data_IF_553259564060
#
_entry.id   IF_553259564060
#
_cell.length_a   1.000
_cell.length_b   1.000
_cell.length_c   1.000
_cell.angle_alpha   90.00
_cell.angle_beta   90.00
_cell.angle_gamma   90.00
#
_symmetry.space_group_name_H-M   'P 1'
#
loop_
_entity.id
_entity.type
_entity.pdbx_description
1 polymer ?
#
# COMPACT_ATOMS: atom_id res chain seq x y z
N UNK A 1 72.49 -22.91 -4.16
CA UNK A 1 71.21 -23.25 -3.54
C UNK A 1 70.87 -21.57 -3.70
N UNK A 2 71.07 -20.61 -3.90
CA UNK A 2 70.60 -19.19 -4.24
C UNK A 2 69.32 -19.70 -5.32
N UNK A 3 69.56 -20.11 -6.38
CA UNK A 3 68.41 -20.16 -7.78
C UNK A 3 67.04 -20.95 -6.94
N UNK A 4 67.43 -22.08 -6.28
CA UNK A 4 66.19 -22.94 -5.87
C UNK A 4 65.18 -22.38 -5.17
N UNK A 5 65.68 -21.13 -4.16
CA UNK A 5 65.14 -20.32 -3.34
C UNK A 5 63.91 -19.57 -4.45
N UNK A 6 64.81 -18.57 -5.29
CA UNK A 6 63.98 -17.37 -5.87
C UNK A 6 62.90 -18.25 -7.00
N UNK A 7 62.90 -19.71 -7.04
CA UNK A 7 61.54 -20.38 -7.97
C UNK A 7 61.03 -20.11 -6.88
N UNK A 8 60.79 -20.81 -5.61
CA UNK A 8 59.74 -21.22 -4.45
C UNK A 8 59.14 -19.99 -4.37
N UNK A 9 59.97 -18.75 -4.01
CA UNK A 9 59.43 -17.35 -4.20
C UNK A 9 58.29 -17.31 -5.15
N UNK A 10 58.66 -17.19 -6.12
CA UNK A 10 58.01 -17.00 -7.26
C UNK A 10 56.31 -17.36 -7.75
N UNK A 11 56.49 -18.95 -6.81
CA UNK A 11 55.34 -19.61 -6.94
C UNK A 11 54.19 -19.39 -6.33
N UNK A 12 55.44 -18.82 -5.04
CA UNK A 12 54.20 -18.95 -3.71
C UNK A 12 53.62 -17.52 -4.05
N UNK A 13 54.28 -16.29 -4.84
CA UNK A 13 53.68 -15.18 -4.95
C UNK A 13 52.51 -15.22 -5.94
N UNK A 14 52.62 -16.00 -7.27
CA UNK A 14 51.46 -16.27 -8.52
C UNK A 14 50.20 -16.99 -7.33
N UNK A 15 50.69 -17.99 -6.45
CA UNK A 15 49.57 -18.49 -5.99
C UNK A 15 48.69 -17.65 -4.78
N UNK A 16 49.77 -16.32 -4.02
CA UNK A 16 49.05 -15.49 -3.29
C UNK A 16 48.16 -14.23 -4.41
N UNK A 17 49.10 -14.19 -5.17
CA UNK A 17 48.14 -13.54 -6.06
C UNK A 17 46.67 -14.00 -6.93
N UNK A 18 46.73 -15.11 -6.92
CA UNK A 18 45.59 -15.53 -7.79
C UNK A 18 44.55 -15.77 -6.61
N UNK A 19 44.28 -15.53 -5.36
CA UNK A 19 43.39 -15.60 -4.53
C UNK A 19 42.58 -14.45 -4.59
N UNK A 20 43.38 -12.63 -4.75
CA UNK A 20 42.38 -11.47 -4.80
C UNK A 20 41.60 -11.17 -5.77
N UNK A 21 41.57 -11.56 -7.11
CA UNK A 21 40.96 -11.52 -8.12
C UNK A 21 39.56 -12.18 -8.11
N UNK A 22 38.62 -12.65 -6.99
CA UNK A 22 37.46 -13.27 -6.89
C UNK A 22 36.56 -12.71 -5.55
N UNK A 23 36.42 -11.34 -5.68
CA UNK A 23 35.02 -10.70 -4.64
C UNK A 23 34.46 -9.38 -5.34
N UNK A 24 34.37 -10.00 -6.24
CA UNK A 24 33.42 -8.44 -7.07
C UNK A 24 31.80 -8.59 -5.97
N UNK A 25 31.97 -7.88 -5.20
CA UNK A 25 30.85 -7.82 -4.37
C UNK A 25 29.60 -6.95 -5.13
N UNK A 26 28.53 -7.93 -5.45
CA UNK A 26 27.54 -7.23 -6.40
C UNK A 26 26.88 -6.12 -5.25
N UNK A 27 26.66 -4.87 -6.19
CA UNK A 27 26.07 -3.90 -5.09
C UNK A 27 25.20 -4.25 -5.03
N UNK A 28 23.98 -4.01 -3.81
CA UNK A 28 22.87 -4.68 -3.51
C UNK A 28 21.98 -3.28 -4.07
N UNK A 29 20.75 -4.14 -4.65
CA UNK A 29 19.56 -2.83 -5.27
C UNK A 29 19.25 -2.06 -3.69
N UNK A 30 19.24 -0.38 -4.58
CA UNK A 30 19.00 0.58 -3.75
C UNK A 30 16.80 0.37 -3.54
N UNK A 31 16.02 0.13 -2.12
CA UNK A 31 15.11 0.00 -2.28
C UNK A 31 14.34 1.72 -2.39
N UNK A 32 13.62 2.04 -2.63
CA UNK A 32 12.51 2.97 -2.35
C UNK A 32 10.90 2.95 -2.36
N UNK A 33 10.65 3.36 -1.42
CA UNK A 33 9.24 2.95 -0.59
C UNK A 33 8.55 4.23 -0.65
N UNK A 34 7.53 4.00 -1.48
CA UNK A 34 6.86 5.66 -1.66
C UNK A 34 7.36 6.85 -1.92
N UNK A 35 8.59 6.87 -2.82
CA UNK A 35 9.60 8.27 -2.75
C UNK A 35 10.69 8.36 -2.02
N UNK A 36 10.88 7.44 -1.11
CA UNK A 36 11.32 7.67 0.47
C UNK A 36 12.48 6.52 0.42
N UNK A 37 14.07 6.92 0.08
CA UNK A 37 14.70 5.56 1.08
C UNK A 37 14.39 4.71 1.65
N UNK A 38 14.85 3.16 1.16
CA UNK A 38 14.60 2.25 2.26
C UNK A 38 16.12 1.69 3.03
N UNK A 39 15.65 0.77 3.78
CA UNK A 39 16.67 0.18 4.66
C UNK A 39 17.20 -1.46 4.39
N UNK A 40 15.74 -1.97 3.46
CA UNK A 40 15.42 -2.80 3.37
C UNK A 40 16.57 -3.42 2.71
N UNK A 41 17.15 -4.48 2.99
CA UNK A 41 17.66 -5.76 1.73
C UNK A 41 17.03 -6.25 0.64
N UNK A 42 17.96 -6.04 0.27
CA UNK A 42 16.93 -6.97 -1.28
C UNK A 42 17.60 -8.65 -1.29
N UNK A 43 16.77 -9.91 -0.63
CA UNK A 43 17.14 -10.99 -1.28
C UNK A 43 17.19 -11.92 -2.36
N UNK A 44 18.13 -12.51 -2.41
CA UNK A 44 18.14 -13.27 -3.75
C UNK A 44 17.44 -14.47 -3.46
N UNK A 45 16.73 -15.06 -4.27
CA UNK A 45 16.63 -16.45 -4.91
C UNK A 45 16.82 -16.46 -5.78
N UNK A 46 17.66 -17.91 -6.33
CA UNK A 46 18.20 -18.34 -7.76
C UNK A 46 17.94 -17.07 -8.76
N UNK A 47 17.16 -16.50 -9.78
CA UNK A 47 17.06 -15.87 -10.60
C UNK A 47 16.03 -14.41 -9.77
N UNK A 48 15.71 -14.56 -9.10
CA UNK A 48 14.43 -13.63 -8.99
C UNK A 48 14.99 -12.62 -6.79
N UNK A 49 14.82 -11.29 -7.10
CA UNK A 49 14.96 -10.73 -6.28
C UNK A 49 13.75 -10.47 -5.41
N UNK A 50 14.12 -10.66 -4.17
CA UNK A 50 13.23 -10.70 -2.77
C UNK A 50 13.13 -9.43 -1.85
N UNK A 51 11.58 -8.68 -1.79
CA UNK A 51 11.95 -7.95 -1.02
C UNK A 51 10.83 -7.68 0.19
N UNK A 52 10.98 -7.69 1.35
CA UNK A 52 10.30 -8.14 2.77
C UNK A 52 9.64 -6.76 2.83
N UNK A 53 8.28 -6.89 1.79
CA UNK A 53 7.51 -5.54 2.57
C UNK A 53 6.93 -6.00 3.88
N UNK A 54 6.27 -4.89 4.73
CA UNK A 54 5.45 -4.98 6.18
C UNK A 54 4.34 -3.72 5.43
N UNK A 55 3.42 -4.58 5.64
CA UNK A 55 2.01 -3.75 5.42
C UNK A 55 1.52 -3.16 6.57
N UNK A 56 1.88 -1.86 6.88
CA UNK A 56 0.66 -1.37 7.88
C UNK A 56 -0.97 -1.14 7.81
N UNK A 57 -1.14 -2.69 8.28
CA UNK A 57 -2.92 -2.97 8.58
C UNK A 57 -3.05 -2.40 10.05
N UNK A 58 -4.18 -1.96 9.75
CA UNK A 58 -4.48 -1.01 10.97
C UNK A 58 -6.09 -2.03 11.29
N UNK A 59 -6.54 -2.79 10.50
CA UNK A 59 -8.42 -3.55 9.99
C UNK A 59 -7.75 -5.06 9.76
N UNK A 60 -9.07 -5.40 10.30
CA UNK A 60 -9.37 -6.79 10.46
C UNK A 60 -9.54 -7.12 8.41
N UNK A 61 -9.22 -6.42 7.91
CA UNK A 61 -9.63 -6.36 6.53
C UNK A 61 -8.86 -5.03 5.61
N UNK A 62 -8.16 -5.39 5.12
CA UNK A 62 -7.59 -4.01 4.02
C UNK A 62 -7.15 -4.45 3.15
N UNK A 63 -7.50 -3.95 1.98
CA UNK A 63 -6.72 -3.92 0.63
C UNK A 63 -5.78 -3.00 0.18
N UNK A 64 -4.75 -3.09 -0.23
CA UNK A 64 -3.43 -2.90 -0.74
C UNK A 64 -3.34 -3.00 -2.20
N UNK A 65 -2.87 -2.03 -3.01
CA UNK A 65 -2.19 -2.49 -4.27
C UNK A 65 -0.73 -1.85 -3.81
N UNK A 66 -0.16 -3.23 -4.60
CA UNK A 66 1.62 -2.83 -4.42
C UNK A 66 1.92 -3.09 -6.47
N UNK A 67 3.20 -2.03 -6.75
CA UNK A 67 3.79 -2.15 -7.34
C UNK A 67 5.38 -1.69 -7.38
N UNK A 68 6.24 -2.14 -8.15
CA UNK A 68 7.77 -2.69 -8.28
C UNK A 68 7.48 -2.08 -9.31
N UNK A 69 8.98 -1.40 -9.34
CA UNK A 69 9.81 -0.84 -11.01
C UNK A 69 11.22 -0.99 -10.20
N UNK A 70 11.15 -2.44 -11.01
CA UNK A 70 13.55 -2.40 -11.34
C UNK A 70 14.01 -1.74 -12.35
N UNK A 71 14.87 -0.98 -11.52
CA UNK A 71 15.92 -0.42 -12.42
C UNK A 71 17.20 -0.82 -12.81
N UNK A 72 17.85 -1.88 -13.52
CA UNK A 72 18.93 -2.19 -13.37
C UNK A 72 20.21 -1.77 -13.82
N UNK A 73 19.93 -0.59 -14.31
CA UNK A 73 20.87 0.76 -14.94
C UNK A 73 21.25 1.39 -13.42
N UNK A 74 20.66 1.90 -12.96
CA UNK A 74 20.66 2.65 -11.56
C UNK A 74 21.20 1.23 -10.31
N UNK A 75 20.92 0.27 -10.41
CA UNK A 75 20.74 -0.79 -9.22
C UNK A 75 19.57 -0.16 -8.27
N UNK A 76 18.29 -0.16 -8.82
CA UNK A 76 17.11 0.87 -8.34
C UNK A 76 15.75 -0.24 -7.96
N UNK A 77 15.40 -0.65 -6.85
CA UNK A 77 13.89 -0.97 -6.64
C UNK A 77 12.98 -0.06 -6.49
N UNK A 78 12.14 0.73 -7.12
CA UNK A 78 10.95 1.39 -6.45
C UNK A 78 9.84 0.64 -6.38
N UNK A 79 9.37 1.08 -4.82
CA UNK A 79 7.92 0.23 -4.60
C UNK A 79 6.63 1.00 -4.11
N UNK A 80 5.74 1.22 -5.27
CA UNK A 80 4.84 1.92 -4.83
C UNK A 80 3.86 1.26 -4.14
N UNK A 81 3.31 2.04 -2.62
CA UNK A 81 2.57 1.08 -1.87
C UNK A 81 0.98 1.77 -1.53
N UNK A 82 0.01 1.46 -1.77
CA UNK A 82 -1.14 2.07 -1.76
C UNK A 82 -2.35 1.49 -0.77
N UNK A 83 -2.87 2.18 0.07
CA UNK A 83 -4.00 1.34 0.38
C UNK A 83 -5.26 1.73 0.04
N UNK A 84 -6.16 0.59 -0.62
CA UNK A 84 -7.66 0.89 -0.87
C UNK A 84 -8.15 1.10 -0.29
N UNK A 85 -8.63 2.55 -0.16
CA UNK A 85 -9.66 2.81 0.28
C UNK A 85 -11.16 2.74 0.10
N UNK A 86 -11.17 1.49 0.10
CA UNK A 86 -13.13 1.13 -0.10
C UNK A 86 -14.50 2.13 0.27
N UNK A 87 -14.96 2.68 -0.28
CA UNK A 87 -15.68 3.92 0.22
C UNK A 87 -17.05 2.69 0.91
N UNK A 88 -16.42 2.68 2.25
CA UNK A 88 -18.10 1.77 3.10
C UNK A 88 -19.01 2.79 2.43
N UNK A 89 -19.77 1.84 2.68
CA UNK A 89 -21.36 2.21 1.98
C UNK A 89 -21.60 3.66 2.31
N UNK A 90 -21.94 4.90 1.29
CA UNK A 90 -22.44 5.72 1.19
C UNK A 90 -23.01 5.96 -0.13
N UNK A 91 -23.07 5.07 -1.36
CA UNK A 91 -23.30 4.74 -2.60
C UNK A 91 -24.85 4.01 -2.40
N UNK A 92 -24.98 3.41 -1.39
CA UNK A 92 -26.43 2.83 -1.75
C UNK A 92 -27.62 3.73 -1.63
N UNK A 93 -28.74 3.93 -2.25
CA UNK A 93 -30.11 4.43 -2.15
C UNK A 93 -30.69 4.05 -0.34
N UNK A 94 -30.94 5.03 0.15
CA UNK A 94 -31.41 4.80 1.85
C UNK A 94 -32.74 4.23 1.33
N UNK A 95 -33.17 3.00 0.93
CA UNK A 95 -34.19 2.30 0.89
C UNK A 95 -35.85 3.18 1.80
N UNK A 96 -35.48 3.45 3.16
CA UNK A 96 -36.17 4.22 4.10
C UNK A 96 -36.38 5.58 3.72
N UNK A 97 -35.97 6.36 2.64
CA UNK A 97 -36.39 7.72 1.97
C UNK A 97 -36.42 7.54 0.54
N UNK A 98 -36.03 6.79 -0.11
CA UNK A 98 -35.81 6.43 -1.44
C UNK A 98 -34.84 7.22 -1.81
N UNK A 99 -33.63 7.48 -1.36
CA UNK A 99 -32.78 8.42 -1.84
C UNK A 99 -32.80 9.69 -1.34
N UNK A 100 -34.06 10.12 -1.23
CA UNK A 100 -33.57 11.94 -1.12
C UNK A 100 -33.50 12.77 0.47
N UNK A 101 -33.07 11.61 1.30
CA UNK A 101 -32.51 12.17 2.39
C UNK A 101 -33.80 12.61 3.24
N UNK A 102 -34.79 12.65 2.63
CA UNK A 102 -35.57 13.56 3.37
C UNK A 102 -36.56 12.22 4.42
N UNK A 103 -37.18 12.48 5.64
CA UNK A 103 -38.01 11.87 6.28
C UNK A 103 -39.70 11.49 5.67
N UNK A 104 -40.04 10.55 5.29
CA UNK A 104 -41.18 10.16 4.48
C UNK A 104 -42.56 10.57 5.24
N UNK A 105 -42.34 11.13 6.80
CA UNK A 105 -44.02 11.22 6.90
C UNK A 105 -43.67 12.71 7.24
N UNK A 106 -42.63 13.55 7.62
CA UNK A 106 -41.99 15.37 7.22
C UNK A 106 -42.75 15.42 6.24
N UNK A 107 -42.74 14.69 4.96
CA UNK A 107 -42.66 15.10 3.71
C UNK A 107 -43.13 13.79 2.78
N UNK A 108 -45.04 13.46 2.93
CA UNK A 108 -45.44 12.59 2.15
C UNK A 108 -45.59 12.77 0.88
N UNK A 109 -45.03 12.18 0.33
CA UNK A 109 -45.05 11.95 -1.61
C UNK A 109 -46.48 12.30 -2.05
N UNK A 110 -46.69 13.54 -3.23
CA UNK A 110 -47.91 13.72 -3.84
C UNK A 110 -48.55 15.02 -2.69
N UNK A 111 -48.18 14.96 -1.28
CA UNK A 111 -49.30 16.00 -0.22
C UNK A 111 -48.89 17.22 -0.45
N UNK A 112 -48.13 17.64 -0.99
CA UNK A 112 -47.61 19.46 -0.75
C UNK A 112 -47.54 19.74 0.47
N UNK A 113 -47.47 19.81 1.59
CA UNK A 113 -47.70 19.60 2.91
C UNK A 113 -45.59 19.31 3.56
N UNK A 114 -45.60 20.02 4.46
CA UNK A 114 -44.55 20.31 5.17
C UNK A 114 -44.70 19.67 6.55
N UNK A 115 -44.35 18.62 7.58
CA UNK A 115 -44.09 18.43 8.92
C UNK A 115 -43.02 18.66 9.36
N UNK A 116 -41.93 18.86 9.03
CA UNK A 116 -40.91 19.43 9.62
C UNK A 116 -40.95 20.55 10.60
N UNK A 117 -40.31 19.98 11.79
CA UNK A 117 -40.20 21.41 12.74
C UNK A 117 -41.34 20.89 13.82
N UNK A 118 -42.60 19.37 13.31
CA UNK A 118 -43.51 19.21 14.67
C UNK A 118 -42.68 17.84 15.35
N UNK A 119 -42.36 17.89 16.51
CA UNK A 119 -41.46 16.45 17.08
C UNK A 119 -42.75 15.12 16.80
N UNK A 120 -42.17 14.58 15.70
CA UNK A 120 -43.17 13.39 15.79
C UNK A 120 -41.90 12.12 15.57
N UNK A 121 -42.57 10.82 15.99
CA UNK A 121 -41.85 9.70 16.31
C UNK A 121 -40.92 9.18 15.50
N UNK A 122 -40.95 9.39 14.24
CA UNK A 122 -40.20 8.86 13.16
C UNK A 122 -39.42 9.75 12.90
N UNK A 123 -39.65 11.19 12.57
CA UNK A 123 -38.28 11.79 12.36
C UNK A 123 -37.96 13.05 13.16
N UNK A 124 -38.17 12.85 14.15
CA UNK A 124 -37.97 14.14 15.46
C UNK A 124 -38.10 15.33 15.22
N UNK A 125 -38.91 15.70 14.29
CA UNK A 125 -38.79 17.37 13.57
C UNK A 125 -38.10 17.60 12.81
N UNK A 126 -36.76 16.74 12.61
CA UNK A 126 -35.62 17.32 12.12
C UNK A 126 -35.73 17.49 10.43
N UNK A 127 -37.01 16.93 9.66
CA UNK A 127 -37.11 16.65 7.95
C UNK A 127 -36.16 15.34 7.59
N UNK A 128 -35.15 15.33 8.05
CA UNK A 128 -34.47 14.35 7.71
C UNK A 128 -34.46 12.62 8.15
N UNK A 129 -34.11 11.98 7.32
CA UNK A 129 -34.30 10.96 7.58
C UNK A 129 -33.18 9.95 8.05
N UNK A 130 -33.84 9.63 9.49
CA UNK A 130 -32.92 8.87 10.80
C UNK A 130 -31.92 7.88 10.12
N UNK A 131 -32.49 6.95 9.49
CA UNK A 131 -31.62 5.88 8.66
C UNK A 131 -30.28 6.14 8.13
N UNK A 132 -30.43 7.52 7.48
CA UNK A 132 -28.66 8.21 6.62
C UNK A 132 -28.39 9.57 7.20
N UNK A 133 -28.81 10.06 8.10
CA UNK A 133 -28.82 11.27 8.50
C UNK A 133 -29.08 12.25 7.55
N UNK A 134 -29.76 12.17 6.84
CA UNK A 134 -30.36 13.30 5.82
C UNK A 134 -29.38 13.16 4.40
N UNK A 135 -28.40 11.67 4.17
CA UNK A 135 -27.82 12.07 3.26
C UNK A 135 -28.34 11.52 2.01
N UNK A 136 -29.45 10.84 2.18
CA UNK A 136 -29.74 9.66 1.01
C UNK A 136 -29.25 8.66 0.81
N UNK A 137 -28.16 8.24 1.82
CA UNK A 137 -27.06 7.26 1.19
C UNK A 137 -27.04 6.46 2.61
N UNK A 138 -27.31 4.90 2.10
CA UNK A 138 -26.60 4.15 3.63
C UNK A 138 -24.76 3.74 3.52
#
# INVERSE_FOLDING_TARGET
MKAKLSLLVVVLLTFLGGYTIGSASVEPYQVVINGNPSKLKVGHDKDSLIVPLALPVTSDQEDWNISLLRDDKAHKLDVKMTSVKRKLRGDTDCYYCAATGNCTQDYPAGSGVNYAGACEYICSGTGKCVHCGGTGKL
#
